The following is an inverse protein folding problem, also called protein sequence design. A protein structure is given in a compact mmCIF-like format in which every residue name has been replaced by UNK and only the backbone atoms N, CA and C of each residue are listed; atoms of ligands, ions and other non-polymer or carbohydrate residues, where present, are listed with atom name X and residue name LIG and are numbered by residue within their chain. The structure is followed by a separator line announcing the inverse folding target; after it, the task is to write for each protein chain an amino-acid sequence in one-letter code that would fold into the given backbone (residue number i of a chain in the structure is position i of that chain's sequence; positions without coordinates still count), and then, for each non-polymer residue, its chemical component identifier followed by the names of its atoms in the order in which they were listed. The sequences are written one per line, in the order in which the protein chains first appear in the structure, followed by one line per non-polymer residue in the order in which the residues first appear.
data_IF_872735477016
#
_entry.id   IF_872735477016
#
_cell.length_a   1.000
_cell.length_b   1.000
_cell.length_c   1.000
_cell.angle_alpha   90.00
_cell.angle_beta   90.00
_cell.angle_gamma   90.00
#
_symmetry.space_group_name_H-M   'P 1'
#
loop_
_entity.id
_entity.type
_entity.pdbx_description
1 polymer ?
#
# COMPACT_ATOMS: atom_id res chain seq x y z
N UNK A 1 -34.54 54.12 46.29
CA UNK A 1 -35.09 52.95 46.81
C UNK A 1 -35.06 52.02 46.86
N UNK A 2 -35.04 51.05 47.66
CA UNK A 2 -34.47 49.84 47.81
C UNK A 2 -34.52 48.49 47.82
N UNK A 3 -33.94 47.59 47.92
CA UNK A 3 -34.13 45.86 47.81
C UNK A 3 -33.29 45.19 46.98
N UNK A 4 -32.12 44.69 47.68
CA UNK A 4 -31.69 43.29 48.31
C UNK A 4 -32.80 42.40 48.24
N UNK A 5 -32.33 41.42 47.12
CA UNK A 5 -31.52 40.43 48.41
C UNK A 5 -30.85 39.00 47.39
N UNK A 6 -30.12 38.39 47.92
CA UNK A 6 -29.47 37.13 48.01
C UNK A 6 -30.09 36.06 46.65
N UNK A 7 -29.12 35.30 45.97
CA UNK A 7 -28.10 34.57 46.21
C UNK A 7 -28.78 33.29 45.98
N UNK A 8 -28.14 32.41 45.20
CA UNK A 8 -27.72 30.36 45.30
C UNK A 8 -27.06 30.20 44.01
N UNK A 9 -25.93 29.40 44.61
CA UNK A 9 -24.92 28.71 44.07
C UNK A 9 -25.35 27.34 43.61
N UNK A 10 -25.57 27.24 42.04
CA UNK A 10 -25.00 25.74 41.74
C UNK A 10 -24.18 25.90 40.52
N UNK A 11 -23.23 24.90 40.37
CA UNK A 11 -22.48 25.09 39.25
C UNK A 11 -22.96 24.91 37.47
N UNK A 12 -22.43 25.37 36.50
CA UNK A 12 -23.16 24.97 34.98
C UNK A 12 -21.86 25.25 34.38
N UNK A 13 -20.97 24.25 33.63
CA UNK A 13 -20.35 24.16 32.55
C UNK A 13 -19.88 25.60 31.99
N UNK A 14 -18.80 25.67 32.20
CA UNK A 14 -18.38 26.63 31.59
C UNK A 14 -17.48 26.43 30.03
N UNK A 15 -18.52 26.93 29.11
CA UNK A 15 -17.92 26.50 27.25
C UNK A 15 -16.46 26.85 27.08
N UNK A 16 -15.71 26.24 26.39
CA UNK A 16 -14.44 26.28 26.08
C UNK A 16 -14.17 27.62 25.63
N UNK A 17 -12.69 28.20 25.90
CA UNK A 17 -12.79 29.29 25.30
C UNK A 17 -11.51 28.63 23.79
N UNK A 18 -11.29 29.86 22.71
CA UNK A 18 -10.74 29.71 21.51
C UNK A 18 -9.10 29.49 21.90
N UNK A 19 -8.83 28.77 20.89
CA UNK A 19 -7.49 28.95 20.59
C UNK A 19 -7.24 28.60 19.17
N UNK A 20 -6.40 29.39 18.65
CA UNK A 20 -5.76 29.94 16.71
C UNK A 20 -4.36 28.42 17.61
N UNK A 21 -4.04 27.65 16.39
CA UNK A 21 -3.50 26.74 16.37
C UNK A 21 -1.91 27.80 15.86
N UNK A 22 -1.18 28.53 16.91
CA UNK A 22 0.09 28.86 16.60
C UNK A 22 0.99 28.26 17.97
N UNK A 23 1.14 27.35 17.51
CA UNK A 23 1.89 26.25 18.74
C UNK A 23 3.20 26.05 17.60
N UNK A 24 4.81 26.87 17.86
CA UNK A 24 5.51 26.84 17.24
C UNK A 24 5.96 25.33 17.95
N UNK A 25 6.37 24.15 17.37
CA UNK A 25 6.93 23.12 17.82
C UNK A 25 8.62 23.25 18.36
N UNK A 26 9.18 23.73 19.21
CA UNK A 26 10.22 23.78 19.94
C UNK A 26 10.89 21.98 19.69
N UNK A 27 11.88 22.26 18.50
CA UNK A 27 12.63 21.60 18.34
C UNK A 27 13.41 21.08 18.80
N UNK A 28 13.28 19.91 19.99
CA UNK A 28 14.80 19.45 20.81
C UNK A 28 15.50 18.67 20.40
N UNK A 29 16.61 18.38 19.70
CA UNK A 29 17.51 16.96 19.22
C UNK A 29 17.44 16.72 18.01
N UNK A 30 19.05 17.05 17.63
CA UNK A 30 18.76 16.76 15.97
C UNK A 30 18.74 15.21 15.30
N UNK A 31 18.05 15.17 14.52
CA UNK A 31 18.11 14.33 13.09
C UNK A 31 18.05 15.64 12.42
N UNK A 32 18.75 15.20 10.91
CA UNK A 32 19.09 15.97 10.09
C UNK A 32 17.65 15.38 8.99
N UNK A 33 16.68 15.72 9.06
CA UNK A 33 15.24 15.08 8.82
C UNK A 33 16.08 14.93 6.92
N UNK A 34 16.32 14.07 6.35
CA UNK A 34 16.81 13.82 5.25
C UNK A 34 14.96 13.22 4.64
N UNK A 35 14.45 14.87 3.49
CA UNK A 35 13.61 14.12 2.27
C UNK A 35 13.40 12.94 2.38
N UNK A 36 12.95 12.12 2.44
CA UNK A 36 12.25 10.63 1.97
C UNK A 36 11.79 10.71 0.60
N UNK A 37 11.91 10.16 -0.33
CA UNK A 37 11.47 9.74 -1.60
C UNK A 37 10.37 8.74 -1.63
N UNK A 38 8.85 8.63 -1.46
CA UNK A 38 8.16 7.51 -1.61
C UNK A 38 7.95 7.17 -3.02
N UNK A 39 8.33 5.51 -2.86
CA UNK A 39 8.15 5.15 -4.30
C UNK A 39 6.72 3.94 -3.78
N UNK A 40 5.40 4.97 -4.62
CA UNK A 40 4.13 3.45 -4.36
C UNK A 40 4.30 2.95 -4.92
N UNK A 41 4.18 1.39 -4.43
CA UNK A 41 4.49 0.12 -4.65
C UNK A 41 3.14 -0.70 -4.92
N UNK A 42 2.54 -1.30 -5.80
CA UNK A 42 1.53 -2.52 -5.77
C UNK A 42 2.11 -3.70 -5.99
N UNK A 43 1.80 -4.70 -5.24
CA UNK A 43 2.19 -6.29 -5.58
C UNK A 43 0.98 -7.07 -6.13
N UNK A 44 1.26 -7.36 -7.27
CA UNK A 44 -0.04 -8.46 -7.64
C UNK A 44 0.96 -10.00 -7.78
N UNK A 45 -0.68 -10.54 -6.93
CA UNK A 45 0.40 -12.23 -6.94
C UNK A 45 -0.92 -13.19 -8.10
N UNK A 46 0.20 -13.36 -9.04
CA UNK A 46 -0.80 -14.36 -9.85
C UNK A 46 -1.41 -15.53 -9.29
N UNK A 47 -0.39 -16.85 -10.46
CA UNK A 47 -0.22 -18.38 -9.95
C UNK A 47 0.91 -18.24 -9.71
N UNK A 48 1.19 -17.64 -7.97
CA UNK A 48 2.00 -17.66 -6.81
C UNK A 48 1.60 -19.18 -6.16
N UNK A 49 2.74 -19.33 -5.11
CA UNK A 49 2.89 -20.01 -4.17
C UNK A 49 3.06 -19.31 -2.60
N UNK A 50 3.00 -18.10 -2.73
CA UNK A 50 3.31 -16.70 -1.82
C UNK A 50 4.97 -17.12 -1.11
N UNK A 51 5.39 -17.73 -1.96
CA UNK A 51 7.01 -17.80 -2.04
C UNK A 51 8.03 -16.90 -1.93
N UNK A 52 7.74 -16.10 -2.95
CA UNK A 52 8.23 -14.67 -2.95
C UNK A 52 8.38 -14.30 -1.96
N UNK A 53 6.81 -13.91 -1.89
CA UNK A 53 6.45 -12.62 -0.08
C UNK A 53 7.23 -13.60 0.88
N UNK A 54 7.04 -14.89 1.00
CA UNK A 54 7.83 -15.04 2.25
C UNK A 54 9.45 -15.08 2.05
N UNK A 55 9.81 -15.31 0.99
CA UNK A 55 11.27 -14.95 1.32
C UNK A 55 11.68 -13.18 1.41
N UNK A 56 10.96 -13.12 0.59
CA UNK A 56 11.02 -11.27 0.89
C UNK A 56 10.53 -10.69 2.60
N UNK A 57 10.10 -11.38 3.20
CA UNK A 57 10.15 -11.36 4.45
C UNK A 57 10.91 -12.01 5.36
N UNK A 58 11.66 -12.70 4.97
CA UNK A 58 13.09 -13.20 5.81
C UNK A 58 14.05 -12.42 5.60
N UNK A 59 14.03 -11.42 4.70
CA UNK A 59 15.54 -10.41 4.06
C UNK A 59 16.13 -10.21 5.46
N UNK A 60 17.83 -10.33 5.67
CA UNK A 60 18.39 -9.78 6.39
C UNK A 60 19.03 -8.65 6.52
N UNK A 61 19.33 -8.33 5.18
CA UNK A 61 19.92 -6.40 4.94
C UNK A 61 19.38 -6.17 3.39
N UNK A 62 18.67 -5.55 3.12
CA UNK A 62 17.53 -4.43 3.84
C UNK A 62 17.03 -5.49 4.80
N UNK A 63 16.26 -5.26 6.00
CA UNK A 63 15.60 -5.97 6.68
C UNK A 63 14.00 -5.79 6.42
N UNK A 64 13.27 -6.61 6.73
CA UNK A 64 11.92 -6.61 7.22
C UNK A 64 11.21 -4.87 6.88
N UNK A 65 11.65 -4.28 7.67
CA UNK A 65 11.34 -3.13 8.75
C UNK A 65 11.66 -2.28 7.83
N UNK A 66 12.98 -2.26 7.07
CA UNK A 66 12.92 -1.61 5.72
C UNK A 66 12.81 -1.27 4.53
N UNK A 67 11.77 -2.33 4.26
CA UNK A 67 10.79 -2.35 3.25
C UNK A 67 9.34 -1.75 3.48
N UNK A 68 8.87 -2.39 4.60
CA UNK A 68 7.63 -1.47 5.03
C UNK A 68 7.81 -0.24 5.93
N UNK A 69 8.19 0.16 6.53
CA UNK A 69 8.23 1.34 6.78
C UNK A 69 9.22 2.17 6.92
N UNK A 70 10.55 2.24 6.93
CA UNK A 70 11.93 2.71 6.93
C UNK A 70 12.49 2.49 5.63
N UNK A 71 13.47 3.53 5.37
CA UNK A 71 14.28 3.80 4.00
C UNK A 71 14.84 2.05 3.34
N UNK A 72 14.82 1.80 2.52
CA UNK A 72 15.57 0.59 1.79
C UNK A 72 17.06 1.14 1.90
N UNK A 73 17.06 2.13 0.87
CA UNK A 73 17.92 3.09 0.74
C UNK A 73 18.24 4.66 1.09
N UNK A 74 19.99 5.13 1.42
CA UNK A 74 19.59 6.35 1.63
C UNK A 74 18.69 7.21 1.52
N UNK A 75 17.80 7.95 1.98
CA UNK A 75 16.49 9.37 1.44
C UNK A 75 15.29 8.20 0.87
N UNK A 76 15.29 7.04 0.58
CA UNK A 76 14.38 6.50 -0.32
C UNK A 76 13.97 5.05 -0.01
N UNK A 77 12.30 5.34 0.08
CA UNK A 77 11.90 4.32 0.54
C UNK A 77 10.00 3.50 -0.12
N UNK A 78 9.92 2.14 -0.18
CA UNK A 78 9.19 1.59 -1.11
C UNK A 78 8.23 1.68 -0.13
N UNK A 79 7.06 2.26 -0.72
CA UNK A 79 5.50 2.81 -0.53
C UNK A 79 5.12 1.27 -0.79
N UNK A 80 4.24 0.24 -0.01
CA UNK A 80 3.89 -0.78 0.01
C UNK A 80 2.48 -0.66 0.10
N UNK A 81 1.94 -0.21 -1.26
CA UNK A 81 0.03 0.41 -0.81
C UNK A 81 -0.78 -0.59 -1.07
N UNK A 82 -0.32 -2.05 -1.81
CA UNK A 82 -1.03 -2.88 -2.16
C UNK A 82 0.05 -4.57 -1.89
N UNK A 83 -0.41 -5.63 -1.58
CA UNK A 83 0.11 -6.76 -0.91
C UNK A 83 -0.65 -7.19 -0.28
N UNK A 84 -1.35 -8.24 -1.15
CA UNK A 84 -2.58 -9.31 -0.54
C UNK A 84 -2.58 -10.23 0.81
N UNK A 85 -1.14 -10.63 0.92
CA UNK A 85 -0.58 -11.56 2.19
C UNK A 85 -0.51 -10.49 3.68
N UNK A 86 0.20 -9.43 3.51
CA UNK A 86 0.67 -8.61 4.74
C UNK A 86 -0.26 -7.47 5.10
N UNK A 87 -0.97 -6.97 3.84
CA UNK A 87 -1.92 -5.92 4.04
C UNK A 87 -3.03 -6.08 5.05
N UNK A 88 -2.96 -4.61 6.28
CA UNK A 88 -4.45 -4.67 6.88
C UNK A 88 -6.13 -5.01 6.22
N UNK A 89 -5.59 -3.82 4.73
CA UNK A 89 -6.99 -3.79 4.52
C UNK A 89 -7.60 -5.00 3.61
N UNK A 90 -8.67 -5.11 3.33
CA UNK A 90 -9.65 -6.60 2.41
C UNK A 90 -10.41 -6.23 1.96
N UNK A 91 -11.05 -6.90 0.82
CA UNK A 91 -11.89 -6.55 0.11
C UNK A 91 -12.28 -5.58 -1.18
N UNK A 92 -12.99 -5.05 -1.50
CA UNK A 92 -13.26 -3.70 -2.71
C UNK A 92 -12.66 -2.62 -2.25
N UNK A 93 -12.33 -2.43 -1.16
CA UNK A 93 -11.87 -0.67 -1.13
C UNK A 93 -9.86 -1.36 -0.98
N UNK A 94 -9.89 -2.10 -0.23
CA UNK A 94 -7.98 -2.80 -0.52
C UNK A 94 -8.06 -2.93 -2.46
N UNK A 95 -8.81 -3.38 -3.02
CA UNK A 95 -8.59 -3.45 -4.54
C UNK A 95 -8.30 -2.25 -5.25
N UNK A 96 -9.56 -1.25 -4.99
CA UNK A 96 -9.58 0.16 -5.01
C UNK A 96 -8.28 0.59 -5.13
N UNK A 97 -7.48 0.44 -4.75
CA UNK A 97 -5.60 1.39 -4.24
C UNK A 97 -5.00 0.59 -5.49
N UNK A 98 -5.44 -0.24 -6.01
CA UNK A 98 -4.97 -0.55 -7.22
C UNK A 98 -4.60 0.35 -8.72
N UNK A 99 -6.03 0.83 -8.95
CA UNK A 99 -6.27 1.68 -9.89
C UNK A 99 -6.09 3.41 -9.10
N UNK A 100 -6.56 3.16 -8.15
CA UNK A 100 -6.02 4.74 -7.46
C UNK A 100 -5.04 4.96 -7.55
N UNK A 101 -4.13 4.57 -6.62
CA UNK A 101 -2.32 4.16 -7.37
C UNK A 101 -1.56 4.76 -8.87
N UNK A 102 -2.45 3.99 -9.90
CA UNK A 102 -2.14 4.04 -11.05
C UNK A 102 -2.76 5.84 -11.76
N UNK A 103 -3.76 6.37 -10.78
CA UNK A 103 -4.64 7.38 -11.37
C UNK A 103 -3.87 8.86 -10.67
N UNK A 104 -3.89 8.69 -9.47
CA UNK A 104 -2.89 9.34 -8.50
C UNK A 104 -1.55 9.78 -8.94
N UNK A 105 -0.88 8.90 -8.96
CA UNK A 105 0.81 9.04 -9.47
C UNK A 105 1.48 8.11 -10.77
N UNK A 106 0.50 8.74 -11.82
CA UNK A 106 1.32 7.38 -13.24
C UNK A 106 2.91 7.78 -13.20
N UNK A 107 3.23 6.83 -13.52
CA UNK A 107 5.01 6.62 -13.86
C UNK A 107 5.49 7.03 -12.81
N UNK A 108 5.24 6.81 -11.73
CA UNK A 108 5.99 7.22 -10.40
C UNK A 108 5.98 5.87 -9.57
N UNK A 109 5.26 5.33 -9.98
CA UNK A 109 4.91 3.67 -8.94
C UNK A 109 5.67 2.67 -9.96
N UNK A 110 5.92 1.24 -8.45
CA UNK A 110 6.18 0.06 -8.74
C UNK A 110 5.05 -0.75 -9.04
N UNK A 111 4.98 -1.38 -9.96
CA UNK A 111 4.16 -2.86 -10.22
C UNK A 111 5.32 -4.16 -10.02
N UNK A 112 5.14 -4.95 -8.84
CA UNK A 112 5.64 -6.14 -8.85
C UNK A 112 4.79 -6.96 -9.26
N UNK A 113 5.11 -7.81 -9.67
CA UNK A 113 4.76 -9.51 -9.86
C UNK A 113 4.97 -10.61 -9.82
N UNK A 114 4.06 -11.18 -8.93
CA UNK A 114 4.18 -12.40 -8.55
C UNK A 114 3.91 -13.39 -8.82
N UNK A 115 4.34 -14.55 -9.70
CA UNK A 115 3.82 -15.81 -10.14
C UNK A 115 3.38 -15.48 -11.79
N UNK A 116 3.15 -16.58 -12.01
CA UNK A 116 2.54 -16.21 -14.01
C UNK A 116 1.83 -15.88 -13.79
N UNK A 117 1.31 -15.15 -15.22
CA UNK A 117 -0.04 -14.64 -15.99
C UNK A 117 -0.41 -15.70 -16.65
N UNK A 118 -1.71 -16.50 -16.25
CA UNK A 118 -2.83 -17.09 -17.14
C UNK A 118 -3.23 -16.83 -18.17
N UNK A 119 -3.57 -17.18 -19.35
CA UNK A 119 -4.63 -16.70 -20.05
C UNK A 119 -5.91 -17.32 -19.90
N UNK A 120 -6.95 -16.04 -19.64
CA UNK A 120 -8.53 -16.08 -19.39
C UNK A 120 -8.40 -16.14 -17.90
N UNK A 121 -9.69 -16.52 -17.39
CA UNK A 121 -10.07 -16.38 -16.17
C UNK A 121 -9.51 -17.45 -15.06
N UNK A 122 -8.10 -18.35 -15.02
CA UNK A 122 -7.95 -18.95 -14.07
C UNK A 122 -6.98 -17.94 -12.75
N UNK A 123 -7.18 -16.80 -12.63
CA UNK A 123 -6.30 -16.24 -11.64
C UNK A 123 -7.15 -14.64 -12.09
N UNK A 124 -7.41 -14.57 -10.59
CA UNK A 124 -8.29 -13.12 -10.35
C UNK A 124 -7.56 -12.26 -9.50
N UNK A 125 -7.05 -11.04 -9.43
CA UNK A 125 -6.29 -10.55 -7.79
C UNK A 125 -7.32 -9.61 -7.02
N UNK A 126 -8.77 -9.46 -7.61
CA UNK A 126 -9.74 -9.23 -6.41
C UNK A 126 -10.87 -8.62 -7.23
N UNK A 127 -12.11 -8.09 -6.93
CA UNK A 127 -13.27 -8.13 -7.30
C UNK A 127 -13.57 -6.48 -6.90
N UNK A 128 -14.13 -5.46 -8.18
CA UNK A 128 -14.82 -4.25 -8.07
C UNK A 128 -16.14 -4.19 -9.09
N UNK A 129 -17.13 -3.56 -8.03
CA UNK A 129 -18.09 -3.67 -8.28
C UNK A 129 -18.55 -4.88 -8.94
N UNK A 130 -18.50 -6.27 -8.32
CA UNK A 130 -19.09 -7.47 -8.47
C UNK A 130 -18.42 -8.23 -10.08
N UNK A 131 -17.19 -7.49 -10.82
CA UNK A 131 -16.77 -7.78 -11.45
C UNK A 131 -15.38 -8.20 -11.20
N UNK A 132 -15.21 -9.10 -11.25
CA UNK A 132 -13.02 -10.03 -11.13
C UNK A 132 -12.51 -9.36 -11.81
N UNK A 133 -11.19 -8.75 -11.31
CA UNK A 133 -10.36 -8.63 -12.22
C UNK A 133 -9.20 -9.82 -12.21
N UNK A 134 -9.00 -10.08 -13.72
CA UNK A 134 -8.20 -10.89 -13.80
C UNK A 134 -6.46 -10.37 -13.14
N UNK A 135 -6.33 -11.30 -13.49
CA UNK A 135 -4.80 -11.08 -13.45
C UNK A 135 -3.84 -10.29 -14.21
N UNK A 136 -3.98 -10.84 -16.05
CA UNK A 136 -4.07 -10.30 -17.02
C UNK A 136 -4.29 -8.80 -17.45
N UNK A 137 -5.55 -8.64 -17.16
CA UNK A 137 -5.71 -6.86 -17.09
C UNK A 137 -5.60 -6.41 -16.34
N UNK A 138 -5.20 -6.50 -14.97
CA UNK A 138 -4.43 -6.11 -14.03
C UNK A 138 -3.06 -5.48 -13.94
N UNK A 139 -2.47 -6.81 -14.54
CA UNK A 139 -1.06 -6.71 -15.09
C UNK A 139 -0.80 -5.43 -16.23
N UNK A 140 -1.89 -5.84 -17.15
CA UNK A 140 -1.87 -4.70 -18.44
C UNK A 140 -1.79 -3.48 -18.30
N UNK A 141 -3.26 -3.32 -17.48
CA UNK A 141 -3.54 -1.73 -17.14
C UNK A 141 -2.20 -1.30 -15.92
N UNK A 142 -1.95 -1.67 -14.99
CA UNK A 142 -0.74 -1.21 -14.18
C UNK A 142 0.18 -0.72 -14.97
N UNK A 143 0.66 -1.83 -15.82
CA UNK A 143 2.42 -1.94 -16.41
C UNK A 143 1.97 -0.62 -17.50
N UNK A 144 1.05 -0.18 -18.12
CA UNK A 144 0.91 0.74 -18.79
C UNK A 144 1.39 2.40 -18.31
N UNK A 145 1.27 2.57 -16.72
CA UNK A 145 1.42 3.77 -16.55
C UNK A 145 2.68 3.52 -15.12
N UNK A 146 3.12 2.35 -14.70
CA UNK A 146 4.04 2.14 -14.05
C UNK A 146 5.38 2.63 -13.94
N UNK A 147 6.46 3.06 -13.40
CA UNK A 147 7.62 3.40 -13.35
C UNK A 147 8.89 2.46 -13.73
N UNK A 148 8.35 1.16 -13.19
CA UNK A 148 8.91 -0.22 -13.61
C UNK A 148 8.19 -1.00 -13.02
N UNK A 149 8.27 -2.11 -14.22
CA UNK A 149 7.63 -3.57 -13.71
C UNK A 149 8.69 -4.56 -13.35
N UNK A 150 8.40 -4.86 -12.10
CA UNK A 150 9.59 -5.89 -11.20
C UNK A 150 8.82 -7.31 -11.76
N UNK A 151 9.18 -8.60 -12.19
CA UNK A 151 9.39 -9.99 -12.20
C UNK A 151 9.75 -10.00 -10.99
N UNK A 152 9.32 -10.89 -9.75
CA UNK A 152 9.21 -11.49 -8.55
C UNK A 152 9.26 -12.92 -8.84
N UNK A 153 10.56 -13.46 -8.78
CA UNK A 153 10.81 -14.76 -9.19
C UNK A 153 10.52 -15.37 -10.12
N UNK A 154 10.30 -16.30 -10.24
CA UNK A 154 11.23 -18.07 -11.44
C UNK A 154 9.55 -17.80 -12.61
N UNK A 155 8.51 -17.78 -11.81
CA UNK A 155 7.35 -18.32 -12.33
C UNK A 155 6.55 -16.92 -12.71
N UNK A 156 6.96 -15.76 -12.37
CA UNK A 156 6.69 -14.51 -12.89
C UNK A 156 7.74 -13.76 -13.96
N UNK A 157 8.90 -14.45 -14.16
CA UNK A 157 9.85 -14.02 -14.89
C UNK A 157 9.87 -14.88 -16.12
N UNK A 158 9.36 -16.11 -16.19
CA UNK A 158 9.61 -17.03 -17.27
C UNK A 158 8.49 -18.17 -17.07
N UNK A 159 7.20 -18.01 -16.14
CA UNK A 159 6.35 -18.74 -16.49
C UNK A 159 6.63 -20.09 -15.12
N UNK A 160 7.67 -20.93 -14.71
CA UNK A 160 8.19 -21.56 -14.09
C UNK A 160 7.16 -22.88 -14.27
N UNK A 161 6.52 -22.77 -12.64
CA UNK A 161 5.68 -24.44 -12.49
C UNK A 161 4.47 -24.23 -12.99
N UNK A 162 4.03 -23.37 -13.12
CA UNK A 162 2.53 -23.12 -13.61
C UNK A 162 2.45 -23.52 -15.55
N UNK A 163 3.93 -22.82 -16.03
CA UNK A 163 3.78 -22.78 -17.51
C UNK A 163 4.18 -24.49 -17.50
N UNK A 164 4.49 -25.25 -16.68
CA UNK A 164 5.30 -26.42 -17.00
C UNK A 164 3.83 -27.40 -18.32
N UNK A 165 4.07 -28.43 -19.01
CA UNK A 165 3.02 -28.90 -19.43
C UNK A 165 2.30 -30.15 -18.82
N UNK A 166 1.09 -29.96 -18.94
CA UNK A 166 0.04 -29.79 -20.01
C UNK A 166 -0.21 -28.15 -20.20
N UNK A 167 -0.20 -27.38 -19.12
CA UNK A 167 -0.02 -25.71 -18.85
C UNK A 167 -1.86 -25.76 -19.34
N UNK A 168 -2.47 -26.02 -18.64
CA UNK A 168 -3.94 -26.24 -19.08
C UNK A 168 -4.28 -24.55 -18.69
N UNK A 169 -3.57 -23.48 -18.15
CA UNK A 169 -4.31 -21.89 -18.36
C UNK A 169 -3.32 -21.41 -18.79
N UNK A 170 -2.53 -21.92 -20.05
CA UNK A 170 -1.43 -21.02 -20.86
C UNK A 170 -0.69 -19.80 -19.76
N UNK A 171 -0.13 -20.01 -19.18
CA UNK A 171 0.13 -18.80 -18.24
C UNK A 171 2.15 -19.39 -18.76
#
# INVERSE_FOLDING_TARGET
MLGSTSGSTTGGFGCRPSVGWSGSYRKEGGVSSQQVVEYPSVWLAGESCSGCSVSLLNSASPNIKNVLIDPVMPGKHVNLRFHATIMAGQGEPAVRVLRETALERPGEYLLLVEGSIPEGPYCAVGELEGRHLTMKEMTAELAGDALAVIAVGTCASFGGIPSGEPNPTGA
#
